data_IF_590257110597
#
_entry.id   IF_590257110597
#
_cell.length_a   1.000
_cell.length_b   1.000
_cell.length_c   1.000
_cell.angle_alpha   90.00
_cell.angle_beta   90.00
_cell.angle_gamma   90.00
#
_symmetry.space_group_name_H-M   'P 1'
#
loop_
_entity.id
_entity.type
_entity.pdbx_description
1 polymer ?
#
# COMPACT_ATOMS: atom_id res chain seq x y z
N UNK A 1 16.51 3.82 -9.74
CA UNK A 1 15.46 3.96 -8.18
C UNK A 1 15.81 5.08 -7.45
N UNK A 2 15.32 6.31 -7.09
CA UNK A 2 15.96 7.23 -6.30
C UNK A 2 14.38 7.70 -5.06
N UNK A 3 14.86 8.10 -4.07
CA UNK A 3 14.30 8.55 -3.08
C UNK A 3 13.72 9.13 -2.92
N UNK A 4 12.03 9.62 -2.78
CA UNK A 4 11.62 10.54 -3.15
C UNK A 4 10.72 10.54 -2.06
N UNK A 5 9.48 12.13 -2.01
CA UNK A 5 8.65 12.43 -0.82
C UNK A 5 7.23 11.95 -1.86
N UNK A 6 6.31 11.84 -0.51
CA UNK A 6 5.48 11.44 -1.10
C UNK A 6 4.61 12.44 -2.13
N UNK A 7 4.77 13.85 -1.74
CA UNK A 7 4.56 14.64 -2.88
C UNK A 7 5.12 14.81 -4.13
N UNK A 8 5.72 13.91 -4.33
CA UNK A 8 6.57 13.86 -6.03
C UNK A 8 5.64 12.58 -6.64
N UNK A 9 5.49 12.13 -5.83
CA UNK A 9 4.29 10.60 -6.65
C UNK A 9 3.56 10.88 -7.49
N UNK A 10 3.49 10.54 -8.99
CA UNK A 10 2.51 10.97 -9.53
C UNK A 10 1.87 8.91 -9.97
N UNK A 11 0.17 9.21 -9.82
CA UNK A 11 -0.62 8.08 -10.43
C UNK A 11 -0.01 7.37 -11.42
N UNK A 12 0.18 5.61 -10.97
CA UNK A 12 1.09 5.08 -12.19
C UNK A 12 2.29 4.68 -11.65
N UNK A 13 3.12 5.74 -11.48
CA UNK A 13 4.85 5.45 -10.61
C UNK A 13 4.85 4.29 -9.96
N UNK A 14 6.08 3.41 -10.57
CA UNK A 14 6.14 1.76 -9.91
C UNK A 14 6.85 2.38 -8.54
N UNK A 15 7.18 2.09 -7.65
CA UNK A 15 7.28 2.30 -6.06
C UNK A 15 7.82 1.49 -5.29
N UNK A 16 8.68 1.57 -4.58
CA UNK A 16 9.14 0.63 -3.69
C UNK A 16 8.84 1.47 -2.05
N UNK A 17 8.05 0.91 -1.19
CA UNK A 17 7.90 1.56 -0.13
C UNK A 17 8.65 0.60 1.25
N UNK A 18 8.64 1.26 2.67
CA UNK A 18 9.52 0.65 3.77
C UNK A 18 8.22 1.44 5.01
N UNK A 19 7.75 0.39 5.29
CA UNK A 19 6.44 1.34 6.41
C UNK A 19 6.90 0.18 7.58
N UNK A 20 6.70 0.68 8.97
CA UNK A 20 6.53 0.08 9.94
C UNK A 20 5.09 -0.65 10.50
N UNK A 21 4.54 -1.67 11.17
CA UNK A 21 3.89 -1.77 11.45
C UNK A 21 3.87 -1.53 12.85
N UNK A 22 2.59 -0.79 13.64
CA UNK A 22 2.93 0.13 14.60
C UNK A 22 1.44 -1.18 15.42
N UNK A 23 1.97 -2.60 15.68
CA UNK A 23 0.97 -3.27 16.13
C UNK A 23 1.07 -3.85 17.66
N UNK A 24 1.72 -2.54 18.33
CA UNK A 24 1.01 -2.74 19.85
C UNK A 24 1.05 -1.26 20.51
N UNK A 25 -0.11 -0.81 21.10
CA UNK A 25 -0.07 -0.37 22.29
C UNK A 25 0.15 0.78 22.56
N UNK A 26 -0.63 2.16 21.76
CA UNK A 26 -1.47 3.11 21.85
C UNK A 26 -0.11 4.35 22.20
N UNK A 27 0.95 4.41 21.67
CA UNK A 27 2.12 5.36 21.83
C UNK A 27 3.02 5.08 20.41
N UNK A 28 3.37 6.85 19.90
CA UNK A 28 4.13 6.55 18.55
C UNK A 28 5.66 6.75 19.59
N UNK A 29 6.16 5.45 18.72
CA UNK A 29 7.66 5.09 19.41
C UNK A 29 8.43 5.81 18.92
N UNK A 30 9.46 6.58 19.57
CA UNK A 30 9.81 7.66 19.76
C UNK A 30 11.78 7.67 19.20
N UNK A 31 11.73 6.09 19.12
CA UNK A 31 13.41 5.28 17.98
C UNK A 31 12.85 4.50 17.21
N UNK A 32 13.84 3.83 16.61
CA UNK A 32 13.75 3.15 15.14
C UNK A 32 13.59 1.62 16.09
N UNK A 33 14.02 1.13 16.98
CA UNK A 33 14.17 0.12 17.77
C UNK A 33 12.75 0.10 18.38
N UNK A 34 11.94 0.61 18.37
CA UNK A 34 10.22 0.45 18.95
C UNK A 34 9.45 -0.30 17.75
N UNK A 35 10.08 -0.29 16.75
CA UNK A 35 8.99 -0.72 15.68
C UNK A 35 9.19 -2.44 15.31
N UNK A 36 7.75 -2.32 15.77
CA UNK A 36 7.96 -4.45 16.34
C UNK A 36 8.72 -5.17 14.86
N UNK A 37 8.15 -4.80 13.28
CA UNK A 37 8.59 -5.28 12.00
C UNK A 37 8.38 -3.98 11.00
N UNK A 38 9.69 -4.12 9.94
CA UNK A 38 10.06 -3.15 8.81
C UNK A 38 8.72 -4.28 7.69
N UNK A 39 7.99 -3.89 6.93
CA UNK A 39 7.40 -4.13 6.13
C UNK A 39 8.16 -3.62 4.43
N UNK A 40 8.00 -4.20 3.67
CA UNK A 40 8.87 -3.93 2.53
C UNK A 40 7.60 -4.19 0.73
N UNK A 41 7.19 -3.23 0.44
CA UNK A 41 6.21 -3.49 -0.47
C UNK A 41 6.52 -2.84 -1.78
N UNK A 42 6.19 -3.52 -2.78
CA UNK A 42 6.23 -3.15 -4.18
C UNK A 42 4.96 -2.89 -4.86
N UNK A 43 4.50 -1.89 -5.27
CA UNK A 43 3.50 -1.63 -6.34
C UNK A 43 3.90 -0.31 -6.54
N UNK A 44 2.01 0.10 -7.50
CA UNK A 44 1.91 1.15 -8.57
C UNK A 44 1.20 2.24 -7.41
N UNK A 45 1.57 3.43 -7.44
CA UNK A 45 0.86 4.35 -6.65
C UNK A 45 0.10 4.60 -7.37
N UNK A 46 -1.19 4.91 -6.79
CA UNK A 46 -2.76 5.83 -7.05
C UNK A 46 -3.01 7.13 -6.62
N UNK A 47 -2.79 7.13 -5.29
CA UNK A 47 -3.62 8.24 -5.09
C UNK A 47 -2.79 8.22 -3.12
N UNK A 48 -2.83 9.33 -2.39
CA UNK A 48 -3.58 10.13 -1.45
C UNK A 48 -4.88 10.39 -0.43
N UNK A 49 -5.53 9.40 0.40
CA UNK A 49 -6.87 9.94 0.90
C UNK A 49 -6.61 10.20 1.99
N UNK A 50 -7.40 10.83 2.41
CA UNK A 50 -7.85 10.81 4.01
C UNK A 50 -8.05 12.33 4.21
N UNK A 51 -8.30 12.82 5.30
CA UNK A 51 -8.19 14.26 5.55
C UNK A 51 -7.64 14.80 6.89
N UNK A 52 -7.58 13.88 8.14
CA UNK A 52 -7.31 13.88 8.95
C UNK A 52 -5.71 12.82 9.37
N UNK A 53 -6.03 11.75 8.85
CA UNK A 53 -4.80 10.70 8.79
C UNK A 53 -4.57 9.94 7.46
N UNK A 54 -3.71 11.01 6.47
CA UNK A 54 -3.59 10.28 4.96
C UNK A 54 -3.18 9.12 5.17
N UNK A 55 -3.82 8.37 3.93
CA UNK A 55 -2.96 6.98 3.69
C UNK A 55 -2.46 7.19 2.40
N UNK A 56 -1.25 6.11 1.56
CA UNK A 56 -0.59 6.15 0.42
C UNK A 56 -1.80 4.93 -0.18
N UNK A 57 -2.19 4.96 -1.14
CA UNK A 57 -2.80 4.14 -1.65
C UNK A 57 -2.00 3.51 -2.92
N UNK A 58 -1.83 2.15 -2.84
CA UNK A 58 -0.89 1.26 -3.98
C UNK A 58 -1.52 0.36 -4.53
N UNK A 59 -1.53 -0.29 -5.72
CA UNK A 59 -2.08 -1.22 -6.04
C UNK A 59 -0.73 -2.49 -6.30
N UNK A 60 -1.18 -3.60 -6.24
CA UNK A 60 0.47 -4.35 -6.44
C UNK A 60 -0.32 -6.10 -7.31
N UNK A 61 0.37 -6.35 -7.93
CA UNK A 61 -0.59 -7.37 -8.42
C UNK A 61 0.30 -8.67 -7.70
N UNK A 62 -0.66 -9.73 -6.98
CA UNK A 62 -0.26 -10.82 -6.53
C UNK A 62 0.03 -12.23 -6.97
N UNK A 63 -0.54 -12.23 -8.54
CA UNK A 63 0.03 -13.41 -8.94
C UNK A 63 0.91 -12.85 -10.37
N UNK A 64 1.78 -13.73 -10.34
CA UNK A 64 2.57 -13.66 -11.56
C UNK A 64 1.85 -14.49 -12.55
N UNK A 65 2.15 -13.11 -13.97
CA UNK A 65 1.35 -13.66 -15.52
C UNK A 65 0.08 -13.51 -15.86
N UNK A 66 -1.01 -13.17 -14.44
CA UNK A 66 -1.77 -12.13 -14.68
C UNK A 66 -1.64 -10.68 -14.47
N UNK A 67 -2.08 -9.39 -15.44
CA UNK A 67 -1.75 -8.00 -15.41
C UNK A 67 -3.09 -7.93 -15.35
N UNK A 68 -4.23 -8.22 -15.01
CA UNK A 68 -5.70 -7.67 -15.11
C UNK A 68 -5.77 -7.87 -13.64
N UNK A 69 -5.55 -8.75 -12.52
CA UNK A 69 -5.92 -8.93 -11.34
C UNK A 69 -4.65 -8.21 -10.46
N UNK A 70 -5.53 -7.23 -10.06
CA UNK A 70 -4.87 -5.92 -8.77
C UNK A 70 -5.81 -5.72 -7.50
N UNK A 71 -4.78 -5.94 -6.64
CA UNK A 71 -4.97 -5.79 -5.06
C UNK A 71 -4.30 -4.31 -4.24
N UNK A 72 -5.33 -4.01 -4.00
CA UNK A 72 -4.67 -2.37 -3.01
C UNK A 72 -4.30 -2.58 -1.75
N UNK A 73 -3.74 -1.91 -1.37
CA UNK A 73 -3.40 -1.42 0.26
C UNK A 73 -3.26 -0.04 0.44
N UNK A 74 -3.18 0.94 1.59
CA UNK A 74 -3.81 1.54 1.98
C UNK A 74 -3.37 2.02 3.51
N UNK A 75 -1.67 2.32 3.13
CA UNK A 75 -0.62 2.68 4.17
C UNK A 75 -0.40 4.14 5.19
N UNK A 76 -0.85 3.79 6.02
CA UNK A 76 -1.17 5.64 6.75
C UNK A 76 0.36 6.11 6.77
N UNK A 77 0.39 7.15 6.49
CA UNK A 77 1.90 8.13 5.93
C UNK A 77 2.63 8.73 6.97
N UNK A 78 2.01 8.46 8.32
CA UNK A 78 2.78 8.64 9.60
C UNK A 78 3.93 7.27 9.61
N UNK A 79 3.21 6.37 9.09
CA UNK A 79 3.77 5.09 9.33
C UNK A 79 4.76 4.29 8.09
N UNK A 80 5.13 5.16 7.10
CA UNK A 80 5.80 4.83 5.72
C UNK A 80 7.62 5.90 6.57
N UNK A 81 8.28 5.04 6.56
CA UNK A 81 9.63 5.15 6.92
C UNK A 81 10.30 5.39 5.67
N UNK A 82 9.95 4.86 4.19
CA UNK A 82 11.01 5.25 2.84
C UNK A 82 9.54 4.68 1.74
N UNK A 83 9.86 6.07 0.73
CA UNK A 83 9.55 5.77 -0.70
C UNK A 83 10.69 5.64 -1.62
N UNK A 84 10.50 5.05 -2.60
CA UNK A 84 11.42 4.95 -3.48
C UNK A 84 10.92 4.65 -4.76
N UNK A 85 11.26 5.83 -5.51
CA UNK A 85 10.35 5.87 -7.21
C UNK A 85 11.23 4.65 -8.16
N UNK A 86 11.05 3.86 -8.62
CA UNK A 86 11.72 2.96 -9.25
C UNK A 86 11.57 3.20 -10.38
N UNK A 87 10.22 3.08 -11.54
CA UNK A 87 10.14 3.81 -12.66
C UNK A 87 8.73 4.52 -12.61
N UNK A 88 8.65 6.24 -12.91
CA UNK A 88 7.46 7.06 -13.43
C UNK A 88 6.72 6.60 -14.61
N UNK A 89 5.84 6.75 -14.00
CA UNK A 89 4.28 6.47 -15.19
C UNK A 89 4.59 5.16 -15.67
N UNK A 90 5.20 4.28 -14.89
CA UNK A 90 5.36 2.06 -15.18
C UNK A 90 3.76 2.13 -15.93
N UNK A 91 2.44 2.04 -15.17
CA UNK A 91 1.71 1.61 -16.17
C UNK A 91 1.49 2.12 -16.98
N UNK A 92 1.37 3.83 -17.40
CA UNK A 92 1.27 4.05 -18.33
C UNK A 92 1.97 3.35 -20.01
N UNK A 93 3.20 3.14 -19.44
CA UNK A 93 4.33 2.24 -19.99
C UNK A 93 4.14 1.26 -20.24
N UNK A 94 3.17 0.26 -19.64
CA UNK A 94 3.54 -1.21 -19.87
C UNK A 94 1.95 -1.49 -19.90
N UNK A 95 1.04 -0.73 -20.01
CA UNK A 95 -0.36 -1.03 -19.55
C UNK A 95 -1.32 0.03 -20.09
N UNK A 96 -1.39 0.93 -21.21
CA UNK A 96 -2.30 1.78 -21.16
C UNK A 96 -3.28 1.83 -20.87
N UNK A 97 -4.65 2.71 -20.56
CA UNK A 97 -5.80 2.97 -20.05
C UNK A 97 -5.98 1.77 -18.22
N UNK A 98 -5.20 1.25 -17.94
CA UNK A 98 -4.84 0.30 -16.96
C UNK A 98 -5.29 1.34 -15.68
N UNK A 99 -4.68 2.38 -15.52
CA UNK A 99 -4.69 3.51 -14.48
C UNK A 99 -5.91 4.06 -14.41
N UNK A 100 -6.86 4.19 -14.45
CA UNK A 100 -8.21 5.09 -14.64
C UNK A 100 -8.69 3.74 -14.18
N UNK A 101 -9.02 2.55 -14.74
CA UNK A 101 -9.59 1.23 -13.94
C UNK A 101 -9.19 0.70 -12.49
N UNK A 102 -7.49 0.96 -12.18
CA UNK A 102 -7.61 0.62 -10.58
C UNK A 102 -7.76 2.20 -9.71
N UNK A 103 -7.93 3.32 -10.39
CA UNK A 103 -8.48 4.37 -9.71
C UNK A 103 -9.52 4.20 -9.34
N UNK A 104 -10.43 4.01 -10.35
CA UNK A 104 -11.97 3.97 -10.09
C UNK A 104 -12.08 2.55 -9.24
N UNK A 105 -11.23 1.48 -9.10
CA UNK A 105 -11.85 0.63 -8.20
C UNK A 105 -11.02 0.67 -6.89
N UNK A 106 -10.37 1.37 -6.44
CA UNK A 106 -9.62 1.07 -5.63
C UNK A 106 -10.20 2.50 -4.79
N UNK A 107 -11.05 3.56 -5.76
CA UNK A 107 -12.06 4.76 -5.21
C UNK A 107 -12.98 3.85 -4.52
N UNK A 108 -13.21 2.80 -4.77
CA UNK A 108 -14.87 2.01 -4.72
C UNK A 108 -14.75 0.96 -3.61
N UNK A 109 -13.27 0.70 -2.96
CA UNK A 109 -12.85 -0.15 -2.38
C UNK A 109 -12.35 -0.09 -1.01
N UNK A 110 -11.74 1.15 -1.25
CA UNK A 110 -11.34 1.87 0.22
C UNK A 110 -11.78 2.74 0.61
N UNK A 111 -12.58 3.01 1.78
CA UNK A 111 -13.51 3.82 2.39
C UNK A 111 -13.38 4.88 2.66
N UNK A 112 -14.51 5.66 2.65
CA UNK A 112 -14.06 7.10 2.54
C UNK A 112 -14.00 7.90 3.61
N UNK A 113 -14.41 7.18 4.84
CA UNK A 113 -13.97 7.25 5.92
C UNK A 113 -13.39 6.43 7.01
N UNK A 114 -12.13 6.45 7.10
CA UNK A 114 -11.13 5.80 7.95
C UNK A 114 -11.42 6.07 9.24
N UNK A 115 -12.61 6.69 9.90
CA UNK A 115 -12.42 7.35 11.00
C UNK A 115 -13.20 6.92 11.73
N UNK A 116 -13.39 6.03 12.80
CA UNK A 116 -13.45 5.67 14.26
C UNK A 116 -14.48 4.41 14.21
N UNK A 117 -13.68 3.30 14.76
CA UNK A 117 -14.65 1.98 14.54
C UNK A 117 -14.56 1.26 13.57
N UNK A 118 -15.02 -0.65 13.95
CA UNK A 118 -14.60 -1.16 15.19
C UNK A 118 -14.27 -2.52 14.38
N UNK A 119 -13.23 -2.88 15.43
CA UNK A 119 -12.67 -4.10 15.34
C UNK A 119 -12.75 -5.36 14.16
N UNK A 120 -12.41 -5.31 13.10
CA UNK A 120 -12.78 -6.52 11.91
C UNK A 120 -11.36 -5.91 11.10
N UNK A 121 -10.13 -6.08 11.37
CA UNK A 121 -9.15 -6.39 10.86
C UNK A 121 -9.25 -7.78 10.43
N UNK A 122 -8.94 -7.86 9.23
CA UNK A 122 -9.47 -9.33 8.20
C UNK A 122 -7.67 -9.98 8.37
N UNK A 123 -7.81 -10.45 9.41
CA UNK A 123 -6.73 -11.53 9.85
C UNK A 123 -6.77 -12.62 8.43
N UNK A 124 -5.25 -12.38 7.88
CA UNK A 124 -4.80 -13.28 6.94
C UNK A 124 -4.27 -13.92 7.92
N UNK A 125 -4.31 -15.08 8.37
CA UNK A 125 -3.38 -16.73 8.99
C UNK A 125 -2.47 -16.47 7.96
N UNK A 126 -1.13 -17.11 7.99
CA UNK A 126 -0.72 -17.77 7.72
C UNK A 126 -0.89 -19.39 7.58
N UNK A 127 -1.94 -19.68 8.21
CA UNK A 127 -2.09 -21.25 8.41
C UNK A 127 -3.01 -21.72 7.14
N UNK A 128 -3.90 -20.44 6.57
CA UNK A 128 -4.64 -20.61 5.15
C UNK A 128 -3.63 -21.23 4.27
N UNK A 129 -2.28 -20.77 4.50
CA UNK A 129 -1.49 -21.62 2.86
C UNK A 129 -1.28 -23.40 3.36
N UNK A 130 -1.24 -23.62 4.34
CA UNK A 130 -0.60 -24.84 4.35
C UNK A 130 -2.03 -25.99 4.33
N UNK A 131 -3.25 -25.66 3.88
CA UNK A 131 -3.91 -26.92 3.49
C UNK A 131 -4.40 -26.90 2.63
N UNK A 132 -3.59 -27.15 0.97
CA UNK A 132 -3.58 -27.38 0.05
C UNK A 132 -2.35 -28.54 -0.14
N UNK A 133 -2.48 -29.38 0.47
CA UNK A 133 -1.88 -30.79 0.29
C UNK A 133 -1.65 -31.62 1.17
N UNK A 134 -3.34 -32.15 1.03
CA UNK A 134 -3.81 -33.75 1.80
C UNK A 134 -4.67 -33.99 0.71
#
# INVERSE_FOLDING_TARGET
>A
MKKVGIEDLEPGDLIYIAWSDAWEANQIPLKDKDYDAIWHEWGVFLFIRGRKKRHLVMAYNKKPGDVTQWDFTAIPTDLILEVRRIQPRFLQTILPGLIEKLLSKANSTVPKRLGQASNKVLRWSVESLIKLDS
#
